data_IF_184807395911
#
_entry.id   IF_184807395911
#
_cell.length_a   1.000
_cell.length_b   1.000
_cell.length_c   1.000
_cell.angle_alpha   90.00
_cell.angle_beta   90.00
_cell.angle_gamma   90.00
#
_symmetry.space_group_name_H-M   'P 1'
#
loop_
_entity.id
_entity.type
_entity.pdbx_description
1 polymer ?
#
# COMPACT_ATOMS: atom_id res chain seq x y z
N UNK A 1 13.96 18.52 8.18
CA UNK A 1 13.13 17.10 8.30
C UNK A 1 14.24 16.18 7.32
N UNK A 2 14.01 14.80 7.98
CA UNK A 2 14.71 13.95 7.01
C UNK A 2 14.18 13.49 6.01
N UNK A 3 14.91 13.48 4.68
CA UNK A 3 14.16 12.87 3.53
C UNK A 3 13.31 11.48 3.75
N UNK A 4 11.90 11.76 3.32
CA UNK A 4 10.90 10.78 3.35
C UNK A 4 11.12 10.31 2.49
N UNK A 5 10.48 8.96 2.09
CA UNK A 5 10.42 7.95 1.53
C UNK A 5 9.57 6.97 1.17
N UNK A 6 9.18 6.07 0.14
CA UNK A 6 8.42 5.45 0.44
C UNK A 6 8.89 3.51 0.27
N UNK A 7 8.73 2.60 0.02
CA UNK A 7 9.16 1.40 0.52
C UNK A 7 8.66 0.21 -0.22
N UNK A 8 8.17 -0.56 -1.70
CA UNK A 8 7.51 -1.48 -1.63
C UNK A 8 8.21 -2.69 -2.07
N UNK A 9 7.94 -3.81 -0.76
CA UNK A 9 8.83 -5.17 -0.83
C UNK A 9 8.38 -5.78 -1.84
N UNK A 10 8.40 -6.55 -2.81
CA UNK A 10 8.05 -7.98 -3.32
C UNK A 10 8.85 -9.45 -3.76
N UNK A 11 8.66 -10.18 -4.03
CA UNK A 11 8.93 -11.70 -4.40
C UNK A 11 9.94 -11.51 -4.74
N UNK A 12 11.72 -12.17 -4.38
CA UNK A 12 12.66 -11.93 -5.09
C UNK A 12 12.55 -12.68 -6.61
N UNK A 13 13.33 -11.82 -7.77
CA UNK A 13 12.72 -12.27 -9.33
C UNK A 13 11.21 -12.03 -10.13
N UNK A 14 10.58 -11.71 -9.03
CA UNK A 14 8.76 -10.94 -9.93
C UNK A 14 9.36 -9.32 -10.23
N UNK A 15 8.20 -9.19 -11.13
CA UNK A 15 7.78 -7.94 -11.60
C UNK A 15 7.51 -7.21 -9.90
N UNK A 16 8.54 -5.75 -9.38
CA UNK A 16 6.97 -5.02 -8.85
C UNK A 16 6.37 -3.93 -9.29
N UNK A 17 6.27 -4.06 -9.80
CA UNK A 17 4.88 -3.40 -10.88
C UNK A 17 3.91 -4.24 -11.51
N UNK A 18 3.87 -5.44 -10.80
CA UNK A 18 2.57 -6.04 -11.18
C UNK A 18 1.59 -6.33 -9.59
N UNK A 19 0.44 -5.48 -10.17
CA UNK A 19 -0.50 -5.94 -9.16
C UNK A 19 -1.27 -6.57 -10.01
N UNK A 20 -1.84 -7.59 -9.36
CA UNK A 20 -2.90 -8.77 -9.44
C UNK A 20 -4.20 -8.29 -9.70
N UNK A 21 -4.76 -6.91 -9.10
CA UNK A 21 -5.75 -6.53 -8.80
C UNK A 21 -6.46 -5.11 -10.32
N UNK A 22 -4.94 -4.92 -11.02
CA UNK A 22 -4.94 -4.54 -12.24
C UNK A 22 -5.08 -5.19 -13.63
N UNK A 23 -5.26 -6.56 -13.19
CA UNK A 23 -5.53 -7.79 -14.43
C UNK A 23 -6.50 -8.18 -14.51
N UNK A 24 -7.18 -8.31 -16.14
CA UNK A 24 -8.91 -8.87 -15.76
C UNK A 24 -9.01 -10.10 -14.61
N UNK A 25 -10.25 -9.92 -14.54
CA UNK A 25 -10.93 -11.09 -13.21
C UNK A 25 -10.24 -12.40 -13.21
N UNK A 26 -11.11 -12.50 -14.71
CA UNK A 26 -10.79 -13.87 -14.60
C UNK A 26 -9.15 -14.46 -14.67
N UNK A 27 -7.92 -13.74 -15.07
CA UNK A 27 -6.91 -13.83 -15.13
C UNK A 27 -6.15 -13.70 -13.03
N UNK A 28 -7.17 -12.55 -13.01
CA UNK A 28 -6.19 -12.37 -11.77
C UNK A 28 -6.25 -13.36 -11.05
N UNK A 29 -7.97 -14.27 -10.74
CA UNK A 29 -8.23 -15.32 -10.14
C UNK A 29 -7.06 -16.72 -10.25
N UNK A 30 -7.00 -16.52 -11.68
CA UNK A 30 -5.72 -18.19 -12.29
C UNK A 30 -4.55 -17.48 -12.07
N UNK A 31 -4.06 -16.41 -11.43
CA UNK A 31 -3.10 -16.07 -11.35
C UNK A 31 -2.71 -16.14 -9.96
N UNK A 32 -3.70 -15.69 -8.84
CA UNK A 32 -3.83 -15.81 -7.79
C UNK A 32 -3.47 -17.57 -7.32
N UNK A 33 -4.29 -18.42 -8.07
CA UNK A 33 -4.03 -19.73 -7.56
C UNK A 33 -2.81 -20.63 -7.92
N UNK A 34 -1.88 -19.55 -9.08
CA UNK A 34 -0.50 -20.31 -9.28
C UNK A 34 0.41 -20.07 -8.41
N UNK A 35 0.46 -18.62 -7.93
CA UNK A 35 0.93 -17.72 -7.00
C UNK A 35 0.84 -18.60 -5.16
N UNK A 36 -0.49 -18.98 -5.04
CA UNK A 36 -0.76 -19.30 -3.83
C UNK A 36 -0.27 -21.24 -3.85
N UNK A 37 -0.20 -22.08 -4.77
CA UNK A 37 0.32 -22.57 -5.04
C UNK A 37 1.67 -23.14 -5.33
N UNK A 38 2.19 -22.55 -5.88
CA UNK A 38 3.74 -22.08 -5.78
C UNK A 38 4.16 -21.79 -4.39
N UNK A 39 3.84 -20.55 -3.92
CA UNK A 39 4.26 -20.08 -2.52
C UNK A 39 3.40 -20.53 -1.65
N UNK A 40 2.70 -21.36 -0.61
CA UNK A 40 2.38 -21.47 0.03
C UNK A 40 2.34 -21.20 1.51
N UNK A 41 3.70 -21.11 2.08
CA UNK A 41 4.05 -20.64 2.54
C UNK A 41 4.55 -19.44 3.25
N UNK A 42 4.44 -18.54 2.11
CA UNK A 42 4.70 -16.57 2.19
C UNK A 42 3.70 -16.56 2.40
N UNK A 43 3.39 -15.80 3.43
CA UNK A 43 2.54 -14.59 3.52
C UNK A 43 1.61 -14.02 3.09
N UNK A 44 2.96 -12.95 1.93
CA UNK A 44 1.98 -12.32 0.85
C UNK A 44 1.50 -13.46 -0.37
N UNK A 45 1.61 -14.40 -1.03
CA UNK A 45 1.29 -15.19 -1.39
C UNK A 45 0.04 -16.21 -1.01
N UNK A 46 0.00 -16.96 -0.33
CA UNK A 46 -0.32 -17.85 0.85
C UNK A 46 -1.73 -17.29 1.46
N UNK A 47 -2.10 -16.03 1.40
CA UNK A 47 -3.52 -15.49 1.42
C UNK A 47 -4.50 -15.35 0.20
N UNK A 48 -3.25 -15.57 -0.81
CA UNK A 48 -4.32 -15.76 -2.18
C UNK A 48 -5.12 -17.32 -2.44
N UNK A 49 -5.00 -18.12 -1.35
CA UNK A 49 -5.48 -19.14 -1.39
C UNK A 49 -6.92 -18.98 -0.86
N UNK A 50 -7.27 -18.03 -0.24
CA UNK A 50 -8.64 -17.47 -0.73
C UNK A 50 -9.05 -16.34 -0.67
N UNK A 51 -8.50 -16.16 -2.27
CA UNK A 51 -8.73 -15.44 -3.27
C UNK A 51 -10.07 -14.74 -3.53
N UNK A 52 -11.43 -15.92 -3.71
CA UNK A 52 -12.84 -15.41 -3.47
C UNK A 52 -13.23 -14.42 -2.36
N UNK A 53 -12.88 -14.62 -1.31
CA UNK A 53 -13.25 -13.46 -0.31
C UNK A 53 -11.78 -12.29 -0.13
N UNK A 54 -10.14 -12.71 -0.66
CA UNK A 54 -9.61 -11.08 -0.63
C UNK A 54 -10.32 -10.08 -1.81
N UNK A 55 -10.20 -11.10 -3.03
CA UNK A 55 -10.80 -10.09 -4.19
C UNK A 55 -12.33 -9.04 -4.19
N UNK A 56 -12.52 -8.87 -3.71
CA UNK A 56 -14.01 -8.33 -3.46
C UNK A 56 -13.46 -7.29 -2.29
N UNK A 57 -13.23 -7.64 -1.27
CA UNK A 57 -12.69 -6.87 -0.27
C UNK A 57 -11.32 -6.00 -0.47
N UNK A 58 -10.57 -6.49 -1.21
CA UNK A 58 -9.36 -5.55 -1.53
C UNK A 58 -9.88 -4.28 -2.49
N UNK A 59 -10.99 -4.76 -3.49
CA UNK A 59 -11.47 -3.86 -4.43
C UNK A 59 -12.03 -3.22 -4.22
N UNK A 60 -13.02 -3.19 -2.92
CA UNK A 60 -13.60 -2.11 -2.40
C UNK A 60 -12.80 -1.15 -1.54
N UNK A 61 -11.78 -1.84 -1.17
CA UNK A 61 -10.83 -0.87 -0.30
C UNK A 61 -10.00 0.38 -1.08
N UNK A 62 -9.87 -0.50 -1.96
CA UNK A 62 -9.17 0.84 -3.25
C UNK A 62 -10.09 0.98 -3.69
N UNK A 63 -11.20 0.82 -4.18
CA UNK A 63 -12.41 1.90 -4.63
C UNK A 63 -12.51 3.37 -3.74
N UNK A 64 -12.86 3.10 -2.40
CA UNK A 64 -13.22 3.84 -0.87
C UNK A 64 -11.74 4.92 -1.02
N UNK A 65 -10.20 4.50 -0.94
CA UNK A 65 -9.49 5.22 -0.73
C UNK A 65 -9.26 5.76 -2.09
N UNK A 66 -9.17 5.20 -3.37
CA UNK A 66 -9.50 6.16 -4.52
C UNK A 66 -10.58 7.43 -4.64
N UNK A 67 -11.52 6.84 -4.74
CA UNK A 67 -13.02 8.10 -4.18
C UNK A 67 -12.98 9.47 -3.28
N UNK A 68 -11.82 8.58 -2.08
CA UNK A 68 -11.82 9.52 -1.15
C UNK A 68 -10.46 10.64 -1.40
N UNK A 69 -9.87 9.89 -2.10
CA UNK A 69 -8.39 10.77 -2.37
C UNK A 69 -8.82 11.77 -3.60
N UNK A 70 -9.22 11.13 -4.59
CA UNK A 70 -10.58 12.05 -5.81
C UNK A 70 -10.81 13.41 -5.16
N UNK A 71 -11.61 13.18 -3.76
CA UNK A 71 -12.49 14.34 -2.99
C UNK A 71 -11.50 15.80 -2.15
N UNK A 72 -10.25 14.77 -1.81
CA UNK A 72 -9.13 15.91 -1.48
C UNK A 72 -8.19 16.19 -2.74
N UNK A 73 -8.97 16.17 -4.04
CA UNK A 73 -7.71 16.74 -5.00
C UNK A 73 -7.62 15.98 -5.93
N UNK A 74 -6.39 14.59 -5.67
CA UNK A 74 -5.99 13.55 -6.13
C UNK A 74 -6.56 13.60 -7.31
N UNK A 75 -5.88 12.88 -8.67
CA UNK A 75 -6.15 11.96 -9.90
C UNK A 75 -5.54 11.50 -10.23
N UNK A 76 -5.67 9.78 -9.65
CA UNK A 76 -5.53 8.19 -9.89
C UNK A 76 -5.44 8.29 -11.32
N UNK A 77 -4.65 7.96 -11.72
CA UNK A 77 -4.54 7.13 -13.26
C UNK A 77 -4.73 6.13 -12.83
N UNK A 78 -4.56 5.13 -12.22
CA UNK A 78 -5.04 3.45 -11.86
C UNK A 78 -6.32 3.54 -11.12
N UNK A 79 -6.46 2.43 -11.59
CA UNK A 79 -7.99 1.71 -10.37
C UNK A 79 -7.31 1.39 -9.03
N UNK A 80 -6.60 0.11 -9.54
CA UNK A 80 -5.76 -0.13 -8.08
C UNK A 80 -4.12 0.13 -7.79
N UNK A 81 -4.17 1.27 -6.81
CA UNK A 81 -2.82 1.32 -6.88
C UNK A 81 -1.77 0.55 -6.48
N UNK A 82 -0.43 0.49 -6.94
CA UNK A 82 0.23 0.06 -5.90
C UNK A 82 1.00 0.21 -4.58
N UNK A 83 0.94 -0.88 -3.73
CA UNK A 83 0.96 -0.75 -1.82
C UNK A 83 2.12 -0.78 -2.28
N UNK A 84 2.57 0.78 -1.62
CA UNK A 84 3.84 1.18 -0.37
C UNK A 84 3.89 1.03 1.00
N UNK A 85 4.88 1.11 1.39
CA UNK A 85 5.10 1.43 2.70
C UNK A 85 5.35 3.31 2.92
N UNK A 86 5.35 3.81 3.91
CA UNK A 86 6.08 4.91 4.47
C UNK A 86 7.22 4.68 5.27
N UNK A 87 8.86 4.83 5.09
CA UNK A 87 9.78 4.52 5.38
C UNK A 87 9.70 2.68 4.83
N UNK A 88 10.98 2.28 5.45
CA UNK A 88 10.74 1.04 5.87
C UNK A 88 10.15 0.13 7.01
N UNK A 89 9.68 -0.65 6.51
CA UNK A 89 8.72 -1.74 7.63
C UNK A 89 9.04 -3.18 7.57
N UNK A 90 10.17 -3.60 8.89
CA UNK A 90 10.32 -4.69 9.41
C UNK A 90 8.90 -6.31 9.07
N UNK A 91 7.96 -5.59 9.20
CA UNK A 91 6.50 -6.11 9.24
C UNK A 91 6.38 -6.53 8.14
N UNK A 92 6.12 -6.09 6.74
CA UNK A 92 6.12 -5.80 5.77
C UNK A 92 7.27 -7.06 4.94
N UNK A 93 8.76 -6.71 5.26
CA UNK A 93 9.91 -6.96 4.79
C UNK A 93 9.68 -8.69 4.76
N UNK A 94 8.91 -9.38 6.24
CA UNK A 94 8.69 -10.74 6.07
C UNK A 94 7.56 -11.37 6.21
N UNK A 95 6.78 -10.52 5.25
CA UNK A 95 5.77 -11.33 3.89
C UNK A 95 6.37 -11.98 2.70
N UNK A 96 7.65 -11.84 2.36
CA UNK A 96 8.16 -12.19 0.99
C UNK A 96 9.06 -13.11 1.53
N UNK A 97 9.15 -13.39 2.50
CA UNK A 97 10.64 -14.45 3.07
C UNK A 97 11.72 -13.47 2.87
N UNK A 98 12.64 -13.43 2.14
CA UNK A 98 13.97 -12.49 1.77
C UNK A 98 13.49 -11.67 0.51
N UNK A 99 12.55 -10.30 1.00
CA UNK A 99 12.26 -9.64 -0.26
C UNK A 99 13.08 -8.12 -0.93
N UNK A 100 13.16 -8.60 -1.93
CA UNK A 100 13.19 -7.05 -2.42
C UNK A 100 12.55 -6.32 -2.57
N UNK A 101 13.24 -4.67 -2.10
CA UNK A 101 12.42 -3.57 -2.11
C UNK A 101 13.02 -2.60 -3.34
N UNK A 102 12.18 -1.94 -3.53
CA UNK A 102 12.03 -0.62 -4.30
C UNK A 102 11.60 0.79 -3.21
N UNK A 103 12.58 1.62 -2.87
CA UNK A 103 12.94 2.79 -2.29
C UNK A 103 12.43 4.19 -3.73
N UNK A 104 11.60 4.86 -3.36
CA UNK A 104 11.09 5.85 -4.08
C UNK A 104 11.25 6.89 -3.06
N UNK A 105 11.87 8.53 -3.41
CA UNK A 105 11.75 9.78 -2.83
C UNK A 105 10.36 9.94 -2.55
N UNK A 106 9.70 11.06 -1.74
CA UNK A 106 8.46 11.42 -1.91
C UNK A 106 8.63 12.78 -2.58
N UNK A 107 9.86 13.53 -2.79
CA UNK A 107 9.68 14.29 -3.28
C UNK A 107 10.22 13.73 -5.36
N UNK A 108 10.36 12.92 -5.84
CA UNK A 108 10.09 12.43 -6.88
C UNK A 108 8.76 11.84 -7.54
N UNK A 109 7.78 12.30 -5.96
CA UNK A 109 6.21 11.36 -6.95
C UNK A 109 5.48 12.99 -6.79
N UNK A 110 4.65 13.12 -7.48
CA UNK A 110 3.54 13.69 -8.08
C UNK A 110 2.31 14.05 -6.60
N UNK A 111 2.06 14.96 -5.96
CA UNK A 111 0.96 15.19 -5.14
C UNK A 111 -0.07 14.57 -5.38
N UNK A 112 -0.76 14.67 -6.64
CA UNK A 112 -1.99 14.27 -7.19
C UNK A 112 -1.63 12.35 -7.70
N UNK A 113 -0.78 11.68 -7.60
CA UNK A 113 -0.67 10.66 -7.75
C UNK A 113 -0.30 9.64 -6.72
N UNK A 114 -0.62 10.19 -5.34
CA UNK A 114 -0.23 9.69 -4.08
C UNK A 114 -0.70 9.75 -3.03
N UNK A 115 -1.49 8.38 -2.25
CA UNK A 115 -2.42 9.27 -0.87
C UNK A 115 -1.72 7.89 0.05
N UNK A 116 -2.28 8.38 1.20
CA UNK A 116 -1.61 7.49 2.42
C UNK A 116 -2.81 7.38 3.30
N UNK A 117 -3.05 6.04 4.08
CA UNK A 117 -4.12 5.57 5.24
C UNK A 117 -3.23 5.26 6.24
N UNK A 118 -3.48 5.41 7.32
CA UNK A 118 -3.06 5.29 8.83
C UNK A 118 -3.61 3.38 9.17
N UNK A 119 -2.54 3.09 9.02
CA UNK A 119 -2.70 1.48 8.70
C UNK A 119 -2.92 0.84 7.49
N UNK A 120 -3.05 -0.76 7.23
CA UNK A 120 -3.86 -0.75 6.18
C UNK A 120 -5.05 -1.03 5.69
N UNK A 121 -5.44 -0.29 4.64
CA UNK A 121 -6.95 -0.17 4.21
C UNK A 121 -7.80 -1.72 4.00
N UNK A 122 -7.34 -2.43 3.75
CA UNK A 122 -8.07 -3.76 3.37
C UNK A 122 -8.36 -4.45 4.75
N UNK A 123 -7.67 -4.54 5.69
CA UNK A 123 -7.31 -4.48 7.23
C UNK A 123 -8.55 -4.00 7.65
N UNK A 124 -8.55 -2.83 7.64
CA UNK A 124 -9.13 -1.73 8.42
C UNK A 124 -10.84 -2.02 7.90
N UNK A 125 -11.02 -2.41 6.49
CA UNK A 125 -12.37 -2.18 6.03
C UNK A 125 -12.96 -3.82 6.45
N UNK A 126 -12.30 -4.46 6.18
CA UNK A 126 -12.25 -5.76 7.05
C UNK A 126 -12.75 -6.17 8.07
N UNK A 127 -12.36 -5.29 9.20
CA UNK A 127 -13.19 -4.84 10.46
C UNK A 127 -13.80 -3.50 10.81
N UNK A 128 -14.57 -3.17 9.73
CA UNK A 128 -16.03 -2.46 9.59
C UNK A 128 -15.24 -0.94 9.82
N UNK A 129 -14.05 -1.06 10.06
CA UNK A 129 -13.44 1.05 10.16
C UNK A 129 -13.07 1.32 8.66
N UNK A 130 -13.52 2.60 8.83
CA UNK A 130 -13.01 3.52 7.24
C UNK A 130 -11.83 3.77 7.34
N UNK A 131 -10.56 3.52 6.28
CA UNK A 131 -9.77 3.97 6.30
C UNK A 131 -9.94 5.74 6.80
N UNK A 132 -8.53 6.21 7.32
CA UNK A 132 -8.17 7.48 7.07
C UNK A 132 -7.07 7.97 6.13
N UNK A 133 -7.49 8.66 5.02
CA UNK A 133 -7.00 9.01 3.80
C UNK A 133 -6.20 10.13 3.67
N UNK A 134 -5.50 10.32 3.48
CA UNK A 134 -4.46 11.32 3.68
C UNK A 134 -3.75 12.03 2.65
N UNK A 135 -3.25 13.18 2.00
CA UNK A 135 -2.69 13.17 0.68
C UNK A 135 -1.87 13.81 1.50
N UNK A 136 -0.32 14.22 0.33
CA UNK A 136 1.16 14.28 0.79
C UNK A 136 1.27 15.84 1.80
N UNK A 137 0.16 16.48 1.56
CA UNK A 137 0.01 17.92 2.03
C UNK A 137 -0.38 17.56 3.43
N UNK A 138 -1.21 17.06 4.03
CA UNK A 138 -2.18 16.37 5.04
C UNK A 138 -0.77 15.76 6.10
N UNK A 139 0.00 14.39 4.98
CA UNK A 139 0.92 13.58 5.84
C UNK A 139 2.10 14.71 6.76
N UNK A 140 2.28 15.79 5.54
CA UNK A 140 3.44 16.80 6.35
C UNK A 140 2.52 17.39 7.58
N UNK A 141 1.68 18.00 7.54
CA UNK A 141 0.94 18.84 8.50
C UNK A 141 0.73 18.14 9.64
N UNK A 142 0.61 16.73 9.33
CA UNK A 142 0.64 15.71 10.83
C UNK A 142 1.87 15.21 10.86
N UNK A 143 2.53 15.26 10.20
CA UNK A 143 4.18 15.17 10.74
C UNK A 143 4.75 16.38 11.56
N UNK A 144 4.40 17.46 11.28
CA UNK A 144 4.60 18.67 11.98
C UNK A 144 3.86 19.03 13.29
N UNK A 145 2.99 18.79 13.97
CA UNK A 145 2.55 18.75 14.97
C UNK A 145 3.61 17.49 15.83
N UNK A 146 4.27 16.76 15.48
CA UNK A 146 5.07 16.11 16.23
C UNK A 146 6.60 16.89 16.01
N UNK A 147 6.42 18.01 15.83
CA UNK A 147 7.96 19.06 15.59
C UNK A 147 9.05 18.30 14.57
N UNK A 148 8.30 17.64 13.66
CA UNK A 148 8.59 17.29 12.50
C UNK A 148 9.58 15.97 11.98
N UNK A 149 8.82 15.20 13.74
CA UNK A 149 9.49 13.85 13.84
C UNK A 149 8.47 12.29 13.46
N UNK A 150 8.87 12.15 12.28
CA UNK A 150 8.24 11.15 11.56
C UNK A 150 8.44 9.86 12.46
N UNK A 151 8.75 9.59 13.65
CA UNK A 151 9.20 8.42 14.39
C UNK A 151 8.20 8.81 15.48
N UNK A 152 8.00 9.56 15.92
CA UNK A 152 6.89 10.14 17.09
C UNK A 152 6.07 9.90 16.36
N UNK A 153 5.81 10.69 15.02
CA UNK A 153 4.21 10.16 14.43
C UNK A 153 3.92 9.06 14.14
N UNK A 154 4.65 8.21 13.74
CA UNK A 154 4.35 7.20 13.58
C UNK A 154 3.64 6.47 14.90
N UNK A 155 5.38 6.12 16.03
CA UNK A 155 4.51 5.58 17.60
C UNK A 155 3.26 6.18 18.01
N UNK A 156 2.70 7.19 17.83
CA UNK A 156 1.90 7.81 18.17
C UNK A 156 0.51 7.70 17.25
N UNK A 157 1.00 7.80 16.14
CA UNK A 157 -0.50 7.83 14.72
C UNK A 157 -0.81 6.42 14.72
N UNK A 158 0.26 5.45 14.57
CA UNK A 158 -0.23 3.98 14.33
C UNK A 158 -0.71 3.18 15.43
N UNK A 159 -0.42 3.54 16.63
CA UNK A 159 -1.36 2.42 17.63
C UNK A 159 -0.87 1.38 17.49
N UNK A 160 -1.91 0.16 16.88
CA UNK A 160 -1.79 -1.09 17.19
C UNK A 160 -1.27 -1.08 15.54
N UNK A 161 -1.05 -0.35 14.48
CA UNK A 161 -1.32 -0.64 13.28
C UNK A 161 0.48 -0.64 12.93
N UNK A 162 1.03 -1.90 12.23
CA UNK A 162 2.13 -1.81 11.79
C UNK A 162 2.86 -0.52 10.97
N UNK A 163 2.21 -0.23 10.28
CA UNK A 163 2.38 1.22 9.31
C UNK A 163 1.74 1.62 8.75
N UNK A 164 1.90 2.62 7.76
CA UNK A 164 1.60 3.58 7.32
C UNK A 164 1.14 3.28 5.89
N UNK A 165 0.15 2.96 5.56
CA UNK A 165 0.12 2.34 3.91
C UNK A 165 0.26 3.27 3.15
N UNK A 166 0.49 3.16 2.26
CA UNK A 166 1.08 4.33 0.69
C UNK A 166 0.56 3.66 -0.60
N UNK A 167 -0.72 4.67 -1.33
CA UNK A 167 -1.21 3.88 -2.55
C UNK A 167 -0.42 4.82 -3.32
N UNK A 168 0.16 4.24 -4.50
CA UNK A 168 0.78 4.97 -5.45
C UNK A 168 0.25 4.59 -6.72
N UNK A 169 -0.42 5.61 -7.42
CA UNK A 169 -1.57 5.76 -8.23
C UNK A 169 -0.97 5.73 -9.31
N UNK A 170 0.23 5.83 -10.53
CA UNK A 170 0.49 6.12 -11.14
C UNK A 170 2.02 5.33 -11.39
N UNK A 171 2.43 4.20 -12.22
CA UNK A 171 4.02 4.06 -12.13
C UNK A 171 5.09 5.03 -12.31
N UNK A 172 5.73 5.63 -11.57
CA UNK A 172 7.26 6.10 -11.35
C UNK A 172 8.09 5.67 -12.37
N UNK A 173 8.22 6.24 -13.44
CA UNK A 173 9.59 5.84 -14.41
C UNK A 173 10.72 6.45 -13.81
N UNK A 174 11.42 5.94 -13.44
CA UNK A 174 13.19 6.07 -13.09
C UNK A 174 14.06 6.06 -13.40
#
# INVERSE_FOLDING_TARGET
MDKLYITHYYYPGTDPWKNIMNLPEDEAFRMAKILSDAHPDTTSFGRFADFENYYPLRKKADEFVRERFIQLGGNPKLFHPYSFTLLECEYLKGWFDSSDKIIISLDDIPDDQISFTLGDSCALMMHGNEPVVLTKKHLFERIEAYDGSVDVFLKQSLGKYPYVEVQLWDRISG
#
